data_IF_533852774758
#
_entry.id   IF_533852774758
#
_cell.length_a   1.000
_cell.length_b   1.000
_cell.length_c   1.000
_cell.angle_alpha   90.00
_cell.angle_beta   90.00
_cell.angle_gamma   90.00
#
_symmetry.space_group_name_H-M   'P 1'
#
loop_
_entity.id
_entity.type
_entity.pdbx_description
1 polymer ?
#
# COMPACT_ATOMS: atom_id res chain seq x y z
N UNK A 1 -6.94 -30.71 -20.54
CA UNK A 1 -5.77 -30.06 -21.40
C UNK A 1 -4.87 -30.33 -19.87
N UNK A 2 -3.73 -31.06 -20.10
CA UNK A 2 -2.80 -30.68 -19.19
C UNK A 2 -1.87 -29.24 -19.37
N UNK A 3 -2.31 -28.75 -17.93
CA UNK A 3 -1.60 -27.52 -17.92
C UNK A 3 0.10 -28.00 -17.24
N UNK A 4 0.84 -26.97 -18.02
CA UNK A 4 2.35 -27.26 -17.74
C UNK A 4 2.79 -27.03 -16.65
N UNK A 5 3.52 -28.06 -16.07
CA UNK A 5 4.07 -27.09 -14.82
C UNK A 5 4.43 -26.05 -14.16
N UNK A 6 5.16 -25.52 -15.63
CA UNK A 6 5.62 -23.74 -15.18
C UNK A 6 4.62 -22.76 -15.50
N UNK A 7 3.37 -23.28 -16.02
CA UNK A 7 2.48 -22.59 -16.22
C UNK A 7 1.68 -22.33 -14.63
N UNK A 8 1.47 -23.79 -13.70
CA UNK A 8 0.92 -23.56 -12.49
C UNK A 8 1.35 -23.20 -11.75
N UNK A 9 2.79 -22.69 -11.78
CA UNK A 9 4.14 -22.03 -11.10
C UNK A 9 3.93 -20.55 -11.06
N UNK A 10 3.66 -20.25 -12.35
CA UNK A 10 3.70 -18.52 -12.67
C UNK A 10 2.13 -18.75 -12.30
N UNK A 11 1.22 -19.15 -11.83
CA UNK A 11 -0.74 -19.04 -11.06
C UNK A 11 -0.07 -18.72 -10.10
N UNK A 12 0.48 -19.36 -9.63
CA UNK A 12 0.68 -19.27 -8.30
C UNK A 12 1.68 -18.25 -7.65
N UNK A 13 2.62 -17.65 -8.26
CA UNK A 13 3.22 -16.76 -7.79
C UNK A 13 2.69 -15.31 -8.66
N UNK A 14 1.45 -15.04 -9.14
CA UNK A 14 0.37 -14.30 -9.65
C UNK A 14 -0.31 -13.90 -8.85
N UNK A 15 -0.78 -15.30 -8.10
CA UNK A 15 -1.77 -15.10 -6.85
C UNK A 15 -1.18 -14.61 -5.23
N UNK A 16 -0.37 -15.18 -5.30
CA UNK A 16 0.57 -14.92 -4.65
C UNK A 16 1.06 -13.06 -3.94
N UNK A 17 1.49 -12.24 -5.16
CA UNK A 17 1.87 -11.18 -5.69
C UNK A 17 0.70 -10.21 -5.38
N UNK A 18 -0.33 -10.77 -6.02
CA UNK A 18 -2.10 -10.10 -5.70
C UNK A 18 -2.45 -9.77 -4.51
N UNK A 19 -2.01 -10.71 -3.33
CA UNK A 19 -2.67 -10.99 -2.30
C UNK A 19 -1.52 -9.86 -1.37
N UNK A 20 -0.02 -9.84 -1.47
CA UNK A 20 0.91 -9.14 -1.51
C UNK A 20 0.26 -7.92 -1.47
N UNK A 21 0.26 -7.27 -2.60
CA UNK A 21 -0.60 -6.01 -3.42
C UNK A 21 -1.56 -5.55 -2.46
N UNK A 22 -2.40 -6.78 -2.17
CA UNK A 22 -3.67 -6.25 -1.66
C UNK A 22 -3.46 -5.63 -0.23
N UNK A 23 -2.56 -6.62 0.51
CA UNK A 23 -2.38 -6.38 2.01
C UNK A 23 -1.56 -4.63 2.07
N UNK A 24 -0.56 -4.57 1.14
CA UNK A 24 0.45 -3.14 1.54
C UNK A 24 -0.70 -2.36 1.55
N UNK A 25 -2.29 -2.46 0.30
CA UNK A 25 -2.70 -1.15 0.31
C UNK A 25 -3.84 -1.02 1.34
N UNK A 26 -3.93 -2.53 2.05
CA UNK A 26 -5.35 -2.15 2.62
C UNK A 26 -4.30 -1.53 3.91
N UNK A 27 -3.00 -2.20 4.74
CA UNK A 27 -1.97 -1.09 5.48
C UNK A 27 -2.12 0.33 5.32
N UNK A 28 -1.81 0.76 3.81
CA UNK A 28 -2.02 2.26 3.58
C UNK A 28 -2.79 2.77 4.14
N UNK A 29 -4.42 2.69 3.22
CA UNK A 29 -5.58 2.81 3.59
C UNK A 29 -5.80 2.72 5.55
N UNK A 30 -5.67 1.80 5.87
CA UNK A 30 -6.17 1.72 7.19
C UNK A 30 -5.11 3.01 8.18
N UNK A 31 -3.98 3.12 8.02
CA UNK A 31 -2.65 3.87 8.44
C UNK A 31 -3.60 5.50 8.14
N UNK A 32 -3.50 5.51 6.67
CA UNK A 32 -4.77 7.06 6.36
C UNK A 32 -6.32 7.12 7.02
N UNK A 33 -6.78 6.56 7.41
CA UNK A 33 -7.82 6.23 8.45
C UNK A 33 -7.49 6.63 10.00
N UNK A 34 -6.57 5.73 10.26
CA UNK A 34 -5.80 6.08 11.55
C UNK A 34 -5.74 7.83 11.71
N UNK A 35 -4.71 7.98 10.97
CA UNK A 35 -4.46 9.35 10.92
C UNK A 35 -5.66 10.59 10.68
N UNK A 36 -6.81 10.18 9.71
CA UNK A 36 -7.62 10.82 10.04
C UNK A 36 -8.60 11.15 11.00
N UNK A 37 -8.97 10.09 12.35
CA UNK A 37 -9.55 10.12 13.13
C UNK A 37 -8.93 10.28 14.16
N UNK A 38 -7.64 10.40 14.39
CA UNK A 38 -6.94 10.40 15.34
C UNK A 38 -5.50 10.80 14.87
N UNK A 39 -5.30 12.49 14.04
CA UNK A 39 -4.15 13.17 13.70
C UNK A 39 -2.87 13.29 14.67
N UNK A 40 -2.05 12.35 14.83
CA UNK A 40 -0.44 12.68 15.59
C UNK A 40 0.82 12.51 15.09
N UNK A 41 1.54 12.32 16.12
CA UNK A 41 2.89 12.28 15.08
C UNK A 41 3.30 10.68 14.50
N UNK A 42 2.62 10.18 15.61
CA UNK A 42 3.57 8.43 15.66
C UNK A 42 2.26 7.73 14.27
N UNK A 43 0.80 8.14 14.20
CA UNK A 43 0.35 8.08 13.10
C UNK A 43 0.95 8.68 11.91
N UNK A 44 1.10 9.66 11.71
CA UNK A 44 1.86 9.85 10.55
C UNK A 44 3.37 9.84 10.20
N UNK A 45 4.24 8.98 11.06
CA UNK A 45 4.90 8.23 11.04
C UNK A 45 4.66 6.48 9.80
N UNK A 46 3.60 5.97 10.53
CA UNK A 46 2.82 4.86 9.88
C UNK A 46 2.57 4.89 8.95
N UNK A 47 1.65 6.23 8.58
CA UNK A 47 1.08 6.35 7.35
C UNK A 47 1.84 6.82 6.37
N UNK A 48 2.86 7.81 6.24
CA UNK A 48 4.07 8.00 5.51
C UNK A 48 4.84 6.41 5.20
N UNK A 49 5.31 5.81 5.64
CA UNK A 49 6.00 4.19 5.90
C UNK A 49 4.76 3.71 4.80
N UNK A 50 3.55 3.40 5.12
CA UNK A 50 2.86 2.22 4.41
C UNK A 50 2.09 2.78 2.69
N UNK A 51 2.46 4.18 3.04
CA UNK A 51 2.27 4.95 0.81
C UNK A 51 3.90 4.73 0.81
N UNK A 52 5.26 4.94 1.06
CA UNK A 52 5.50 5.02 0.49
C UNK A 52 5.80 3.74 -0.05
N UNK A 53 5.63 2.47 0.88
CA UNK A 53 6.11 1.24 0.63
C UNK A 53 5.05 0.56 -0.64
N UNK A 54 4.05 1.17 -0.68
CA UNK A 54 2.88 0.94 -1.65
C UNK A 54 3.08 1.84 -3.15
N UNK A 55 4.02 2.88 -2.81
CA UNK A 55 4.43 3.76 -3.84
C UNK A 55 5.67 2.89 -4.53
N UNK A 56 6.64 2.01 -3.54
CA UNK A 56 7.92 1.48 -3.91
C UNK A 56 7.07 -0.03 -4.85
N UNK A 57 6.19 -0.34 -4.56
CA UNK A 57 5.49 -1.59 -5.36
C UNK A 57 4.38 -1.46 -6.05
N UNK A 58 4.61 -0.09 -6.66
CA UNK A 58 3.31 0.66 -8.28
C UNK A 58 2.31 0.53 -7.35
N UNK A 59 2.06 0.35 -6.60
CA UNK A 59 0.79 -0.28 -6.09
C UNK A 59 -0.01 1.45 -6.28
N UNK A 60 0.62 2.49 -5.68
CA UNK A 60 0.51 3.38 -6.05
C UNK A 60 1.60 4.39 -6.76
N UNK A 61 0.80 5.41 -7.63
CA UNK A 61 1.68 6.31 -8.37
C UNK A 61 2.57 7.16 -7.78
N UNK A 62 3.26 7.36 -7.94
CA UNK A 62 4.50 8.12 -6.73
C UNK A 62 4.06 9.69 -6.73
N UNK A 63 2.87 10.33 -7.83
CA UNK A 63 2.39 11.39 -7.76
C UNK A 63 1.09 11.51 -6.93
N UNK A 64 0.39 10.45 -7.14
CA UNK A 64 -0.55 9.94 -5.75
C UNK A 64 0.29 10.00 -3.96
N UNK A 65 1.12 9.02 -4.52
CA UNK A 65 1.60 9.23 -3.05
C UNK A 65 2.20 10.22 -2.35
N UNK A 66 3.01 10.81 -3.08
CA UNK A 66 3.01 12.80 -2.95
C UNK A 66 2.06 13.25 -2.18
N UNK A 67 0.84 13.35 -3.25
CA UNK A 67 -0.25 13.86 -2.62
C UNK A 67 -0.60 13.38 -1.07
N UNK A 68 -0.68 12.15 -0.98
CA UNK A 68 -1.60 11.47 0.02
C UNK A 68 -0.82 12.18 1.34
N UNK A 69 0.70 11.48 0.78
CA UNK A 69 1.47 12.26 2.28
C UNK A 69 1.35 13.47 2.45
N UNK A 70 1.26 14.49 1.48
CA UNK A 70 0.91 16.09 2.08
C UNK A 70 -0.42 15.75 2.33
N UNK A 71 -1.74 15.27 2.11
CA UNK A 71 -2.27 15.43 2.45
C UNK A 71 -2.70 15.05 4.31
N UNK A 72 -2.03 14.04 4.67
CA UNK A 72 -1.75 13.44 5.72
C UNK A 72 -0.93 14.70 6.51
N UNK A 73 -0.05 15.23 6.08
CA UNK A 73 0.95 16.42 6.49
C UNK A 73 0.02 17.16 6.73
N UNK A 74 -1.27 17.74 6.37
CA UNK A 74 -2.07 19.10 6.53
C UNK A 74 -3.06 19.00 7.93
N UNK A 75 -3.08 17.53 8.37
CA UNK A 75 -3.86 17.08 9.48
C UNK A 75 -3.65 17.41 10.77
N UNK A 76 -1.71 17.00 10.41
CA UNK A 76 -1.73 18.19 11.86
C UNK A 76 -1.05 19.57 12.14
N UNK A 77 -2.04 20.10 10.95
CA UNK A 77 -1.43 21.40 11.25
C UNK A 77 -2.56 22.47 11.71
#
# INVERSE_FOLDING_TARGET
>A
MPILPHAKKALRASKNKTQYNREVKSAAVTAMKKMTLNPSQENLVVAYETIDKAAKRNIFHPNKAARLKSKMAKLLQ
#
